data_IF_228058480195
#
_entry.id   IF_228058480195
#
_cell.length_a   1.000
_cell.length_b   1.000
_cell.length_c   1.000
_cell.angle_alpha   90.00
_cell.angle_beta   90.00
_cell.angle_gamma   90.00
#
_symmetry.space_group_name_H-M   'P 1'
#
loop_
_entity.id
_entity.type
_entity.pdbx_description
1 polymer ?
#
# COMPACT_ATOMS: atom_id res chain seq x y z
N UNK A 1 -24.50 44.92 39.30
CA UNK A 1 -24.29 44.38 38.15
C UNK A 1 -23.02 43.32 38.57
N UNK A 2 -22.47 42.39 38.21
CA UNK A 2 -21.46 41.59 38.46
C UNK A 2 -21.27 40.72 37.41
N UNK A 3 -20.34 41.37 36.45
CA UNK A 3 -20.04 40.31 34.77
C UNK A 3 -19.06 39.63 35.00
N UNK A 4 -19.90 38.38 34.71
CA UNK A 4 -19.21 36.94 34.86
C UNK A 4 -18.47 37.18 33.56
N UNK A 5 -16.51 36.42 33.82
CA UNK A 5 -15.70 36.08 33.22
C UNK A 5 -16.57 34.94 32.32
N UNK A 6 -16.02 34.52 31.35
CA UNK A 6 -16.36 33.42 30.42
C UNK A 6 -15.28 32.25 31.20
N UNK A 7 -15.41 31.33 30.48
CA UNK A 7 -14.71 29.89 30.86
C UNK A 7 -13.65 30.03 29.93
N UNK A 8 -12.40 29.82 30.77
CA UNK A 8 -10.97 30.07 29.97
C UNK A 8 -11.26 28.61 28.75
N UNK A 9 -11.10 28.09 27.65
CA UNK A 9 -11.24 27.41 26.67
C UNK A 9 -9.57 26.39 26.95
N UNK A 10 -10.09 25.39 27.70
CA UNK A 10 -8.73 24.53 28.06
C UNK A 10 -8.42 24.12 26.84
N UNK A 11 -7.09 24.76 26.37
CA UNK A 11 -6.38 23.49 25.54
C UNK A 11 -6.57 22.16 25.43
N UNK A 12 -7.74 21.77 24.51
CA UNK A 12 -7.98 20.11 24.23
C UNK A 12 -6.44 19.25 23.93
N UNK A 13 -5.49 18.27 25.03
CA UNK A 13 -4.10 18.15 24.35
C UNK A 13 -4.70 17.06 23.46
N UNK A 14 -4.21 17.30 22.06
CA UNK A 14 -4.81 16.30 21.04
C UNK A 14 -3.91 14.68 21.27
N UNK A 15 -4.60 14.09 22.30
CA UNK A 15 -3.83 12.75 22.75
C UNK A 15 -3.55 11.92 21.42
N UNK A 16 -2.66 11.29 20.86
CA UNK A 16 -1.97 10.85 20.12
C UNK A 16 -3.17 9.28 20.46
N UNK A 17 -4.22 9.07 19.67
CA UNK A 17 -5.05 7.80 19.54
C UNK A 17 -3.73 6.61 19.38
N UNK A 18 -3.57 5.82 20.11
CA UNK A 18 -2.77 4.80 19.87
C UNK A 18 -3.38 2.86 19.03
N UNK A 19 -4.51 3.40 19.16
CA UNK A 19 -5.82 2.27 18.37
C UNK A 19 -5.61 3.00 16.75
N UNK A 20 -5.97 3.98 16.68
CA UNK A 20 -6.08 4.50 15.32
C UNK A 20 -4.78 4.88 14.79
N UNK A 21 -3.40 4.93 15.26
CA UNK A 21 -2.44 5.01 14.73
C UNK A 21 -1.91 3.52 14.07
N UNK A 22 -2.21 2.86 14.99
CA UNK A 22 -2.14 1.14 14.47
C UNK A 22 -3.00 0.74 13.14
N UNK A 23 -4.37 0.95 13.54
CA UNK A 23 -4.99 0.31 12.69
C UNK A 23 -5.04 0.72 11.23
N UNK A 24 -4.91 2.21 11.05
CA UNK A 24 -4.53 3.52 10.04
C UNK A 24 -2.80 2.98 9.06
N UNK A 25 -2.21 2.26 10.24
CA UNK A 25 -0.87 1.46 9.86
C UNK A 25 -1.44 0.50 9.26
N UNK A 26 -2.19 -0.60 10.10
CA UNK A 26 -2.46 -1.48 9.05
C UNK A 26 -3.01 -1.38 7.88
N UNK A 27 -3.69 -0.69 7.96
CA UNK A 27 -4.66 -0.56 6.45
C UNK A 27 -3.38 0.14 5.48
N UNK A 28 -2.63 1.05 6.00
CA UNK A 28 -1.87 1.76 5.07
C UNK A 28 -1.00 0.00 4.26
N UNK A 29 -0.18 -0.37 5.51
CA UNK A 29 0.19 -1.28 4.61
C UNK A 29 -0.30 -2.61 4.03
N UNK A 30 -1.65 -2.91 4.11
CA UNK A 30 -2.21 -3.65 3.66
C UNK A 30 -3.05 -3.06 1.93
N UNK A 31 -3.26 -1.59 2.25
CA UNK A 31 -3.30 -1.11 0.71
C UNK A 31 -2.18 -1.41 -0.16
N UNK A 32 -0.48 -0.89 0.40
CA UNK A 32 0.56 -1.04 -0.15
C UNK A 32 1.01 -1.97 -0.56
N UNK A 33 0.77 -3.32 0.01
CA UNK A 33 0.43 -4.57 -0.73
C UNK A 33 -0.20 -4.99 -1.65
N UNK A 34 -1.29 -4.38 -1.48
CA UNK A 34 -2.24 -5.00 -2.37
C UNK A 34 -2.05 -4.46 -3.56
N UNK A 35 -2.02 -2.97 -3.93
CA UNK A 35 -1.24 -2.33 -4.93
C UNK A 35 0.00 -3.00 -5.90
N UNK A 36 0.72 -3.68 -4.73
CA UNK A 36 2.25 -4.02 -5.26
C UNK A 36 1.89 -5.24 -6.07
N UNK A 37 0.99 -6.30 -5.08
CA UNK A 37 0.39 -7.46 -5.98
C UNK A 37 -0.28 -7.18 -7.28
N UNK A 38 -1.16 -6.11 -7.27
CA UNK A 38 -1.86 -5.85 -8.51
C UNK A 38 -1.14 -5.12 -9.55
N UNK A 39 0.20 -4.43 -8.85
CA UNK A 39 1.35 -4.00 -10.29
C UNK A 39 2.25 -5.88 -10.63
N UNK A 40 2.43 -6.10 -9.81
CA UNK A 40 3.30 -7.82 -10.12
C UNK A 40 2.64 -8.55 -10.82
N UNK A 41 1.09 -8.69 -10.91
CA UNK A 41 0.09 -9.31 -11.54
C UNK A 41 0.06 -8.73 -12.84
N UNK A 42 -0.43 -7.31 -13.08
CA UNK A 42 -1.00 -6.34 -14.22
C UNK A 42 -0.14 -5.26 -14.92
N UNK A 43 1.21 -5.30 -14.38
CA UNK A 43 2.07 -4.21 -15.11
C UNK A 43 3.56 -5.00 -14.82
N UNK A 44 4.37 -5.65 -14.20
CA UNK A 44 5.64 -6.01 -13.82
C UNK A 44 5.80 -6.56 -15.50
N UNK A 45 7.29 -5.75 -15.59
CA UNK A 45 8.06 -6.23 -17.04
C UNK A 45 9.27 -6.21 -16.53
N UNK A 46 9.56 -6.76 -15.42
CA UNK A 46 10.83 -7.08 -14.99
C UNK A 46 11.44 -5.79 -14.30
N UNK A 47 10.56 -5.40 -13.18
CA UNK A 47 10.67 -3.88 -12.22
C UNK A 47 10.69 -4.31 -10.70
N UNK A 48 10.50 -5.29 -10.51
CA UNK A 48 10.35 -5.53 -9.31
C UNK A 48 11.82 -6.00 -8.88
N UNK A 49 12.44 -7.04 -9.74
CA UNK A 49 13.63 -8.10 -9.10
C UNK A 49 14.95 -7.32 -10.12
N UNK A 50 14.68 -5.78 -10.70
CA UNK A 50 15.85 -5.34 -11.07
C UNK A 50 16.94 -5.10 -10.52
N UNK A 51 16.76 -4.72 -9.05
CA UNK A 51 17.26 -3.90 -7.53
C UNK A 51 18.57 -5.21 -7.75
N UNK A 52 17.95 -6.77 -8.08
CA UNK A 52 18.56 -7.86 -7.42
C UNK A 52 19.11 -8.39 -8.87
N UNK A 53 18.70 -8.58 -9.56
CA UNK A 53 18.69 -9.36 -11.20
C UNK A 53 19.03 -8.44 -11.82
N UNK A 54 19.56 -7.65 -11.67
CA UNK A 54 19.55 -6.15 -13.31
C UNK A 54 19.05 -6.37 -14.09
N UNK A 55 19.79 -6.38 -15.19
CA UNK A 55 19.41 -6.80 -17.11
C UNK A 55 18.72 -8.28 -16.56
N UNK A 56 18.66 -9.06 -16.26
CA UNK A 56 18.26 -10.42 -16.41
C UNK A 56 16.93 -10.64 -15.85
N UNK A 57 16.58 -9.40 -15.03
CA UNK A 57 14.72 -9.35 -14.49
C UNK A 57 14.43 -8.63 -15.65
N UNK A 58 14.88 -8.18 -16.75
CA UNK A 58 13.71 -7.85 -17.76
C UNK A 58 14.01 -8.83 -19.09
N UNK A 59 15.55 -9.55 -19.16
CA UNK A 59 15.66 -10.29 -20.15
C UNK A 59 14.43 -11.59 -20.40
N UNK A 60 14.80 -12.28 -18.46
CA UNK A 60 14.37 -13.63 -18.29
C UNK A 60 12.46 -13.05 -17.85
N UNK A 61 12.15 -12.18 -17.48
CA UNK A 61 10.85 -12.05 -17.04
C UNK A 61 10.18 -12.73 -15.89
N UNK A 62 10.68 -13.34 -15.05
CA UNK A 62 10.08 -14.45 -14.23
C UNK A 62 8.71 -14.33 -13.72
N UNK A 63 8.84 -12.92 -12.88
CA UNK A 63 7.00 -12.66 -12.51
C UNK A 63 6.77 -12.00 -13.55
N UNK A 64 6.56 -11.45 -14.68
CA UNK A 64 5.60 -11.64 -15.66
C UNK A 64 5.56 -12.94 -16.48
N UNK A 65 5.98 -13.79 -16.42
CA UNK A 65 5.49 -15.31 -17.36
C UNK A 65 4.91 -16.35 -15.65
N UNK A 66 5.15 -16.38 -14.73
CA UNK A 66 4.07 -16.62 -13.77
C UNK A 66 3.40 -16.27 -13.20
N UNK A 67 2.89 -14.73 -13.34
CA UNK A 67 1.86 -13.98 -13.48
C UNK A 67 1.02 -14.46 -14.53
N UNK A 68 1.14 -14.40 -15.43
CA UNK A 68 0.77 -14.91 -16.86
C UNK A 68 0.01 -15.69 -17.17
N UNK A 69 0.73 -16.95 -16.26
CA UNK A 69 0.45 -18.36 -16.15
C UNK A 69 -1.05 -18.57 -15.03
N UNK A 70 -0.68 -17.85 -13.91
CA UNK A 70 -1.74 -17.73 -13.01
C UNK A 70 -3.09 -17.29 -13.53
N UNK A 71 -2.68 -15.86 -14.46
CA UNK A 71 -4.13 -15.46 -14.98
C UNK A 71 -4.65 -16.46 -15.82
N UNK A 72 -4.22 -16.40 -16.75
CA UNK A 72 -4.89 -18.41 -17.82
C UNK A 72 -5.89 -18.70 -16.54
N UNK A 73 -4.57 -20.14 -15.84
CA UNK A 73 -5.31 -20.55 -14.81
C UNK A 73 -6.77 -20.09 -14.26
N UNK A 74 -6.71 -18.66 -14.28
CA UNK A 74 -7.98 -17.82 -13.27
C UNK A 74 -8.67 -17.09 -14.55
N UNK A 75 -8.60 -17.57 -15.31
CA UNK A 75 -9.44 -16.50 -16.50
C UNK A 75 -9.41 -15.02 -16.75
N UNK A 76 -8.89 -14.83 -15.80
CA UNK A 76 -8.26 -13.16 -16.03
C UNK A 76 -7.97 -12.37 -17.52
N UNK A 77 -8.04 -11.26 -17.82
CA UNK A 77 -7.51 -10.90 -19.31
C UNK A 77 -6.12 -10.62 -18.92
N UNK A 78 -5.92 -10.93 -20.66
CA UNK A 78 -3.92 -10.67 -20.49
C UNK A 78 -3.69 -10.70 -21.63
N UNK A 79 -4.53 -9.99 -22.45
CA UNK A 79 -3.21 -9.55 -23.75
C UNK A 79 -4.40 -8.09 -24.28
#
# INVERSE_FOLDING_TARGET
MASSMPPAAGSAVVGLDTRRLRDGLIVSVTLLVALTILYAVFLDQGALLSPVLGKLSASANYIHEFAHDARHLLGAPCH
#
